data_IF_205171562399
#
_entry.id   IF_205171562399
#
_cell.length_a   1.000
_cell.length_b   1.000
_cell.length_c   1.000
_cell.angle_alpha   90.00
_cell.angle_beta   90.00
_cell.angle_gamma   90.00
#
_symmetry.space_group_name_H-M   'P 1'
#
loop_
_entity.id
_entity.type
_entity.pdbx_description
1 polymer ?
#
# COMPACT_ATOMS: atom_id res chain seq x y z
N UNK A 1 -53.30 14.80 26.86
CA UNK A 1 -52.77 13.86 26.29
C UNK A 1 -52.49 13.40 24.53
N UNK A 2 -52.97 13.46 24.24
CA UNK A 2 -52.85 13.51 22.46
C UNK A 2 -52.27 14.02 21.90
N UNK A 3 -51.75 15.10 22.22
CA UNK A 3 -50.54 16.43 21.44
C UNK A 3 -49.14 15.80 22.24
N UNK A 4 -49.02 15.50 23.27
CA UNK A 4 -47.51 14.56 23.56
C UNK A 4 -47.56 13.32 22.96
N UNK A 5 -48.53 12.41 22.71
CA UNK A 5 -47.79 10.93 22.37
C UNK A 5 -47.39 11.01 20.96
N UNK A 6 -48.47 11.76 20.04
CA UNK A 6 -48.21 12.13 18.75
C UNK A 6 -46.69 12.59 18.21
N UNK A 7 -45.89 13.94 19.52
CA UNK A 7 -44.82 13.94 19.11
C UNK A 7 -43.46 13.18 19.55
N UNK A 8 -43.98 12.45 20.68
CA UNK A 8 -42.85 11.35 20.83
C UNK A 8 -42.91 10.29 19.96
N UNK A 9 -44.05 9.60 19.14
CA UNK A 9 -44.06 9.10 18.36
C UNK A 9 -43.31 9.38 17.06
N UNK A 10 -43.33 10.73 16.72
CA UNK A 10 -42.97 10.96 15.38
C UNK A 10 -41.01 11.33 16.52
N UNK A 11 -40.87 12.12 16.81
CA UNK A 11 -39.43 11.61 17.45
C UNK A 11 -39.23 10.49 17.03
N UNK A 12 -39.62 8.92 17.94
CA UNK A 12 -39.25 8.01 17.83
C UNK A 12 -39.38 7.41 15.92
N UNK A 13 -40.04 7.61 15.18
CA UNK A 13 -40.05 7.28 13.79
C UNK A 13 -38.70 8.34 13.20
N UNK A 14 -38.52 9.76 13.30
CA UNK A 14 -37.33 9.79 13.09
C UNK A 14 -35.60 10.02 13.44
N UNK A 15 -35.94 9.40 14.44
CA UNK A 15 -34.52 8.99 15.16
C UNK A 15 -34.52 7.00 14.78
N UNK A 16 -35.45 6.48 14.59
CA UNK A 16 -35.91 5.05 13.74
C UNK A 16 -35.07 5.28 12.02
N UNK A 17 -35.55 6.66 11.25
CA UNK A 17 -35.09 6.66 10.24
C UNK A 17 -33.77 6.82 9.77
N UNK A 18 -33.25 7.89 10.92
CA UNK A 18 -32.14 8.75 10.94
C UNK A 18 -30.87 7.55 11.16
N UNK A 19 -30.92 6.66 12.23
CA UNK A 19 -30.72 5.42 12.72
C UNK A 19 -30.19 4.47 11.48
N UNK A 20 -31.42 4.09 10.23
CA UNK A 20 -31.29 3.09 9.35
C UNK A 20 -30.84 3.85 8.04
N UNK A 21 -30.20 5.14 8.19
CA UNK A 21 -29.30 5.90 6.48
C UNK A 21 -28.39 5.36 7.09
N UNK A 22 -27.80 5.11 8.62
CA UNK A 22 -26.55 5.20 8.46
C UNK A 22 -25.72 3.91 8.51
N UNK A 23 -26.34 2.39 7.76
CA UNK A 23 -25.99 1.71 7.55
C UNK A 23 -25.04 2.03 5.88
N UNK A 24 -23.70 2.85 6.00
CA UNK A 24 -22.78 3.05 5.12
C UNK A 24 -22.04 1.69 4.27
N UNK A 25 -22.53 1.78 2.86
CA UNK A 25 -21.73 0.58 2.51
C UNK A 25 -20.25 1.06 2.44
N UNK A 26 -19.37 0.66 2.78
CA UNK A 26 -17.58 0.52 3.08
C UNK A 26 -17.62 0.51 1.26
N UNK A 27 -16.64 0.50 0.31
CA UNK A 27 -16.16 0.32 -0.27
C UNK A 27 -15.11 -1.04 0.17
N UNK A 28 -15.20 -2.02 -0.60
CA UNK A 28 -14.55 -2.99 -0.16
C UNK A 28 -13.95 -4.02 -0.94
N UNK A 29 -13.52 -3.39 -1.92
CA UNK A 29 -12.99 -3.81 -3.31
C UNK A 29 -12.53 -2.26 -3.63
N UNK A 30 -11.05 -2.44 -4.18
CA UNK A 30 -10.53 -0.90 -5.15
C UNK A 30 -9.81 -1.60 -6.49
N UNK A 31 -9.84 -1.27 -7.41
CA UNK A 31 -9.26 -1.34 -8.93
C UNK A 31 -9.03 -0.25 -9.34
N UNK A 32 -7.07 0.23 -9.27
CA UNK A 32 -7.13 1.52 -9.87
C UNK A 32 -5.91 0.64 -11.26
N UNK A 33 -5.96 1.57 -12.15
CA UNK A 33 -5.10 1.57 -13.51
C UNK A 33 -4.48 3.00 -14.18
N UNK A 34 -3.51 2.88 -14.02
CA UNK A 34 -3.21 3.88 -14.75
C UNK A 34 -1.76 4.10 -15.46
N UNK A 35 -1.70 4.80 -16.67
CA UNK A 35 -0.86 4.57 -17.76
C UNK A 35 -0.65 6.05 -18.11
N UNK A 36 0.60 6.72 -17.75
CA UNK A 36 1.28 7.96 -18.24
C UNK A 36 2.15 7.79 -18.60
N UNK A 37 2.25 9.07 -19.59
CA UNK A 37 3.18 8.82 -20.91
C UNK A 37 3.72 10.23 -21.00
N UNK A 38 4.62 11.05 -20.93
CA UNK A 38 4.71 12.17 -21.33
C UNK A 38 6.48 13.04 -21.27
N UNK A 39 6.20 14.28 -21.28
CA UNK A 39 7.43 15.77 -20.37
C UNK A 39 6.60 16.24 -20.04
N UNK A 40 7.44 16.62 -18.82
CA UNK A 40 6.86 17.51 -17.41
C UNK A 40 7.01 17.21 -16.05
N UNK A 41 6.40 17.97 -15.02
CA UNK A 41 6.61 17.57 -13.93
C UNK A 41 5.68 16.71 -13.48
N UNK A 42 6.06 15.68 -12.54
CA UNK A 42 4.89 14.70 -12.34
C UNK A 42 4.87 14.38 -10.89
N UNK A 43 3.55 14.62 -10.19
CA UNK A 43 4.00 14.27 -8.49
C UNK A 43 2.45 13.19 -8.63
N UNK A 44 2.99 12.11 -7.99
CA UNK A 44 1.34 11.03 -7.88
C UNK A 44 1.71 9.97 -6.11
N UNK A 45 0.51 10.18 -5.29
CA UNK A 45 0.13 9.76 -4.17
C UNK A 45 -0.45 8.51 -3.77
N UNK A 46 -0.39 7.75 -3.33
CA UNK A 46 -1.11 6.80 -3.22
C UNK A 46 -1.10 6.11 -1.48
N UNK A 47 -2.02 5.96 -1.28
CA UNK A 47 -2.19 5.20 0.27
C UNK A 47 -3.20 4.05 0.27
N UNK A 48 -3.03 3.04 1.09
CA UNK A 48 -4.14 2.19 1.20
C UNK A 48 -4.14 1.62 2.36
N UNK A 49 -5.31 1.60 2.74
CA UNK A 49 -5.26 1.25 4.55
C UNK A 49 -6.54 -0.17 4.55
N UNK A 50 -6.78 -1.08 5.12
CA UNK A 50 -7.56 -2.06 4.51
C UNK A 50 -8.52 -2.65 5.82
N UNK A 51 -7.79 -1.92 7.10
CA UNK A 51 -8.97 -2.22 8.36
C UNK A 51 -8.87 -0.84 9.02
N UNK A 52 -9.80 -0.71 9.94
CA UNK A 52 -10.53 0.38 10.77
C UNK A 52 -9.56 0.52 12.08
N UNK A 53 -8.42 -0.35 12.12
CA UNK A 53 -8.34 -0.44 13.30
C UNK A 53 -6.74 0.44 13.69
N UNK A 54 -5.79 0.42 14.64
CA UNK A 54 -5.22 0.89 14.77
C UNK A 54 -3.82 -0.55 14.72
N UNK A 55 -2.96 -0.30 13.73
CA UNK A 55 -2.14 -1.50 13.78
C UNK A 55 -2.34 -2.63 13.28
N UNK A 56 -3.73 -3.19 12.50
CA UNK A 56 -3.75 -4.22 12.26
C UNK A 56 -4.26 -4.05 10.37
N UNK A 57 -4.25 -5.30 10.17
CA UNK A 57 -4.42 -5.16 8.48
C UNK A 57 -3.27 -4.66 7.60
N UNK A 58 -3.64 -3.95 6.24
CA UNK A 58 -2.27 -3.68 5.46
C UNK A 58 -2.17 -2.37 5.06
N UNK A 59 -1.14 -1.88 5.50
CA UNK A 59 -0.64 -0.75 5.05
C UNK A 59 0.05 -0.01 3.77
N UNK A 60 -0.40 0.61 2.75
CA UNK A 60 0.50 0.89 1.59
C UNK A 60 0.50 2.51 1.10
N UNK A 61 1.91 2.49 1.46
CA UNK A 61 1.98 4.54 1.02
C UNK A 61 3.21 4.14 0.37
N UNK A 62 2.82 5.18 -1.00
CA UNK A 62 3.55 5.85 -2.27
C UNK A 62 3.36 6.85 -2.73
N UNK A 63 4.88 8.02 -2.89
CA UNK A 63 5.02 8.73 -2.98
C UNK A 63 5.96 8.64 -4.40
N UNK A 64 5.15 9.55 -5.68
CA UNK A 64 6.32 9.57 -6.62
C UNK A 64 6.41 11.11 -6.98
N UNK A 65 7.56 11.90 -7.34
CA UNK A 65 8.17 13.01 -8.07
C UNK A 65 8.70 13.25 -8.31
N UNK A 66 8.71 14.01 -9.42
CA UNK A 66 9.94 14.61 -10.14
C UNK A 66 10.09 15.32 -11.73
N UNK A 67 10.67 15.38 -12.30
CA UNK A 67 10.91 16.43 -13.64
C UNK A 67 11.33 15.58 -14.39
N UNK A 68 10.89 15.87 -16.20
CA UNK A 68 11.83 15.46 -17.23
C UNK A 68 10.69 13.87 -18.24
N UNK A 69 11.31 13.31 -18.76
CA UNK A 69 10.23 12.36 -19.57
C UNK A 69 9.99 11.41 -19.07
N UNK A 70 8.87 11.18 -18.88
CA UNK A 70 7.68 9.85 -18.49
C UNK A 70 7.79 8.77 -19.78
N UNK A 71 8.31 7.86 -20.16
CA UNK A 71 8.52 6.87 -20.91
C UNK A 71 7.43 6.20 -20.54
N UNK A 72 7.28 5.15 -19.40
CA UNK A 72 6.45 4.82 -19.14
C UNK A 72 6.17 4.93 -17.53
N UNK A 73 5.12 5.19 -17.17
CA UNK A 73 4.23 4.65 -16.12
C UNK A 73 2.85 4.05 -16.27
N UNK A 74 3.22 2.69 -16.00
CA UNK A 74 2.27 1.88 -16.03
C UNK A 74 2.03 1.61 -14.42
N UNK A 75 0.77 1.14 -14.24
CA UNK A 75 0.25 1.15 -12.44
C UNK A 75 -0.79 0.72 -12.39
N UNK A 76 -0.78 -0.67 -11.72
CA UNK A 76 -2.29 -1.53 -11.39
C UNK A 76 -2.05 -1.84 -9.70
N UNK A 77 -3.19 -1.45 -9.51
CA UNK A 77 -3.78 -1.53 -8.14
C UNK A 77 -4.61 -2.28 -7.59
N UNK A 78 -4.90 -3.44 -7.15
CA UNK A 78 -6.04 -4.45 -6.41
C UNK A 78 -5.41 -4.14 -5.14
N UNK A 79 -7.27 -3.72 -4.31
CA UNK A 79 -7.28 -4.19 -2.92
C UNK A 79 -8.49 -4.84 -2.46
N UNK A 80 -8.25 -5.90 -1.47
CA UNK A 80 -9.07 -7.06 -1.53
C UNK A 80 -9.65 -7.93 -3.22
N UNK A 81 -8.69 -8.09 -3.18
CA UNK A 81 -8.64 -8.87 -4.54
C UNK A 81 -9.66 -10.42 -4.81
N UNK A 82 -9.75 -10.81 -3.74
CA UNK A 82 -10.51 -12.42 -3.48
C UNK A 82 -11.47 -12.30 -2.57
N UNK A 83 -12.46 -13.09 -2.75
CA UNK A 83 -13.71 -13.57 -1.54
C UNK A 83 -13.12 -14.91 -0.87
N UNK A 84 -13.69 -15.17 0.27
CA UNK A 84 -13.81 -16.32 0.59
C UNK A 84 -15.19 -16.95 0.15
N UNK A 85 -15.09 -18.31 0.55
CA UNK A 85 -16.26 -19.00 0.06
C UNK A 85 -17.80 -18.89 1.25
N UNK A 86 -17.46 -17.87 2.38
CA UNK A 86 -18.53 -17.39 2.87
C UNK A 86 -19.17 -16.09 2.46
N UNK A 87 -18.67 -15.16 0.63
CA UNK A 87 -18.84 -14.06 0.23
C UNK A 87 -18.31 -13.05 0.88
N UNK A 88 -17.58 -13.20 2.32
CA UNK A 88 -16.29 -11.88 2.93
C UNK A 88 -15.65 -11.76 1.93
N UNK A 89 -14.94 -10.31 1.76
CA UNK A 89 -13.80 -9.71 1.24
C UNK A 89 -12.69 -10.64 2.06
N UNK A 90 -11.25 -11.09 1.42
CA UNK A 90 -10.06 -10.99 2.14
C UNK A 90 -9.31 -10.33 1.92
N UNK A 91 -8.68 -9.58 2.85
CA UNK A 91 -7.51 -8.94 3.00
C UNK A 91 -6.18 -9.00 2.23
N UNK A 92 -6.14 -8.05 1.11
CA UNK A 92 -5.31 -8.54 0.52
C UNK A 92 -5.09 -7.11 -0.25
N UNK A 93 -3.68 -6.80 -0.84
CA UNK A 93 -2.99 -6.02 -1.84
C UNK A 93 -2.44 -6.80 -2.77
N UNK A 94 -2.82 -6.50 -4.20
CA UNK A 94 -1.84 -6.87 -5.40
C UNK A 94 -1.75 -5.67 -6.26
N UNK A 95 -0.51 -5.04 -6.25
CA UNK A 95 0.29 -3.86 -6.54
C UNK A 95 1.24 -4.66 -8.01
N UNK A 96 1.23 -4.01 -9.49
CA UNK A 96 1.71 -3.81 -10.31
C UNK A 96 2.45 -2.80 -10.60
N UNK A 97 3.86 -2.25 -10.92
CA UNK A 97 4.48 -1.19 -11.37
C UNK A 97 5.41 -1.31 -12.24
N UNK A 98 5.16 -0.60 -13.65
CA UNK A 98 6.39 -0.40 -14.52
C UNK A 98 6.60 1.22 -14.79
N UNK A 99 7.83 1.79 -14.50
CA UNK A 99 8.65 2.99 -14.25
C UNK A 99 9.37 3.02 -14.99
N UNK A 100 9.44 4.31 -16.12
CA UNK A 100 10.45 4.37 -16.61
C UNK A 100 10.47 5.68 -16.59
N UNK A 101 12.22 6.57 -16.34
CA UNK A 101 11.83 7.80 -16.33
C UNK A 101 13.17 8.53 -16.51
N UNK A 102 13.06 9.53 -16.68
CA UNK A 102 14.71 10.28 -17.19
C UNK A 102 14.65 11.77 -16.95
N UNK A 103 15.15 12.27 -16.04
CA UNK A 103 15.13 13.20 -15.69
C UNK A 103 16.23 14.63 -16.47
N UNK A 104 15.21 15.91 -17.00
CA UNK A 104 15.60 16.93 -17.24
C UNK A 104 15.23 17.71 -16.30
N UNK A 105 14.84 19.37 -16.65
CA UNK A 105 14.42 20.59 -16.19
C UNK A 105 13.90 20.70 -17.30
N UNK A 106 12.65 21.28 -16.87
CA UNK A 106 11.12 21.72 -18.02
C UNK A 106 10.51 23.58 -17.00
N UNK A 107 10.37 23.86 -18.34
CA UNK A 107 9.52 24.82 -18.56
C UNK A 107 8.67 25.28 -18.99
N UNK A 108 7.13 25.28 -17.79
CA UNK A 108 6.29 25.44 -18.60
C UNK A 108 5.42 26.90 -17.76
N UNK A 109 4.61 27.50 -18.84
CA UNK A 109 3.86 29.03 -18.37
C UNK A 109 4.94 29.88 -17.23
N UNK A 110 6.07 29.92 -17.41
CA UNK A 110 7.11 30.65 -16.52
C UNK A 110 7.52 30.10 -14.87
N UNK A 111 6.73 28.71 -14.81
CA UNK A 111 7.50 28.05 -14.06
C UNK A 111 8.49 27.14 -14.08
N UNK A 112 9.60 26.96 -13.40
CA UNK A 112 10.25 25.89 -13.87
C UNK A 112 10.15 24.91 -12.68
N UNK A 113 10.38 23.77 -13.26
CA UNK A 113 10.15 22.54 -12.35
C UNK A 113 11.81 22.21 -12.89
N UNK A 114 12.38 21.57 -11.65
CA UNK A 114 14.32 20.72 -11.75
C UNK A 114 13.95 20.40 -10.52
N UNK A 115 13.40 18.51 -10.46
CA UNK A 115 13.52 18.15 -9.68
C UNK A 115 13.77 16.59 -9.96
N UNK A 116 15.05 15.88 -9.66
CA UNK A 116 15.16 14.81 -10.29
C UNK A 116 14.74 13.41 -9.41
N UNK A 117 13.94 12.40 -10.28
CA UNK A 117 13.05 11.64 -10.11
C UNK A 117 12.70 11.23 -8.63
N UNK A 118 12.36 10.86 -7.30
CA UNK A 118 11.98 10.60 -6.54
C UNK A 118 10.72 9.55 -6.14
N UNK A 119 11.06 8.38 -5.62
CA UNK A 119 9.44 7.29 -5.39
C UNK A 119 10.41 6.46 -4.15
N UNK A 120 9.06 6.72 -3.27
CA UNK A 120 9.12 6.50 -2.15
C UNK A 120 7.86 5.12 -1.70
N UNK A 121 8.08 4.02 -1.49
CA UNK A 121 7.20 2.90 -0.95
C UNK A 121 7.52 2.27 0.11
N UNK A 122 6.35 2.36 0.58
CA UNK A 122 6.34 1.38 1.94
C UNK A 122 5.18 0.46 1.93
N UNK A 123 5.47 -0.81 1.98
CA UNK A 123 4.70 -1.61 2.16
C UNK A 123 4.65 -2.32 3.93
N UNK A 124 3.34 -2.42 4.51
CA UNK A 124 3.23 -2.92 5.62
C UNK A 124 2.17 -4.11 6.10
N UNK A 125 2.38 -5.44 6.68
CA UNK A 125 1.14 -6.42 6.94
C UNK A 125 1.51 -6.16 8.69
N UNK A 126 0.54 -5.83 9.10
CA UNK A 126 0.42 -5.63 10.88
C UNK A 126 -0.33 -7.21 10.87
N UNK A 127 -0.53 -7.96 10.45
CA UNK A 127 -0.87 -9.75 10.63
C UNK A 127 0.11 -10.43 11.01
N UNK A 128 1.68 -10.09 10.25
CA UNK A 128 2.56 -11.09 10.43
C UNK A 128 3.58 -9.96 10.68
N UNK A 129 3.56 -8.65 10.87
CA UNK A 129 4.76 -7.85 11.72
C UNK A 129 5.40 -7.83 10.62
N UNK A 130 5.67 -7.66 9.38
CA UNK A 130 6.33 -7.47 8.38
C UNK A 130 6.14 -6.56 7.44
N UNK A 131 7.39 -6.06 7.27
CA UNK A 131 7.31 -4.08 6.54
C UNK A 131 7.95 -4.60 5.41
N UNK A 132 8.15 -3.84 4.24
CA UNK A 132 9.20 -4.14 3.10
C UNK A 132 8.73 -2.58 2.95
N UNK A 133 10.33 -1.74 1.75
CA UNK A 133 10.16 -0.61 1.44
C UNK A 133 11.33 -0.94 0.11
N UNK A 134 10.93 -0.11 -0.82
CA UNK A 134 11.63 0.60 -1.95
C UNK A 134 11.60 1.91 -2.48
N UNK A 135 12.48 2.53 -1.72
CA UNK A 135 12.87 3.92 -2.27
C UNK A 135 14.06 4.31 -3.01
N UNK A 136 13.65 5.11 -4.26
CA UNK A 136 14.66 5.76 -5.18
C UNK A 136 14.71 7.00 -5.35
N UNK A 137 15.49 7.48 -4.95
CA UNK A 137 15.92 9.00 -4.55
C UNK A 137 17.17 9.29 -5.47
N UNK A 138 17.09 10.70 -5.84
CA UNK A 138 17.51 11.68 -6.80
C UNK A 138 18.10 11.52 -7.51
N UNK A 139 17.04 10.52 -8.23
CA UNK A 139 17.87 9.30 -9.63
C UNK A 139 17.06 10.92 -10.88
N UNK A 140 18.27 10.39 -11.69
CA UNK A 140 18.79 11.06 -13.21
C UNK A 140 17.91 10.06 -14.13
N UNK A 141 18.09 8.96 -13.98
CA UNK A 141 17.31 7.80 -14.62
C UNK A 141 16.67 6.69 -13.74
N UNK A 142 15.26 6.03 -13.72
CA UNK A 142 14.92 4.91 -13.42
C UNK A 142 13.63 4.24 -14.37
N UNK A 143 14.58 2.95 -14.47
CA UNK A 143 13.83 2.07 -15.15
C UNK A 143 13.38 0.66 -14.26
N UNK A 144 12.34 0.79 -13.87
CA UNK A 144 12.07 -0.44 -13.08
C UNK A 144 10.78 -1.15 -13.41
N UNK A 145 10.74 -2.55 -12.78
CA UNK A 145 9.46 -2.82 -12.57
C UNK A 145 9.66 -3.78 -10.71
N UNK A 146 8.26 -3.43 -10.71
CA UNK A 146 7.94 -3.87 -8.88
C UNK A 146 6.61 -4.73 -8.81
N UNK A 147 6.83 -5.67 -7.91
CA UNK A 147 5.56 -5.92 -7.83
C UNK A 147 5.46 -6.48 -6.39
N UNK A 148 3.89 -6.12 -5.77
CA UNK A 148 3.89 -6.10 -4.33
C UNK A 148 2.76 -7.01 -4.42
N UNK A 149 2.82 -8.07 -3.86
CA UNK A 149 1.56 -8.98 -3.00
C UNK A 149 1.43 -9.10 -1.76
N UNK A 150 0.20 -9.11 -1.13
CA UNK A 150 0.68 -8.86 0.44
C UNK A 150 -1.21 -9.79 0.87
N UNK A 151 -1.14 -10.67 1.82
CA UNK A 151 -2.25 -11.29 2.35
C UNK A 151 -2.45 -11.16 3.93
N UNK A 152 -3.69 -10.23 4.38
CA UNK A 152 -3.73 -10.40 5.61
C UNK A 152 -5.09 -11.21 6.58
N UNK A 153 -5.00 -11.43 7.49
CA UNK A 153 -6.16 -12.05 7.62
C UNK A 153 -7.86 -11.68 8.15
N UNK A 154 -8.07 -12.11 6.52
CA UNK A 154 -9.10 -12.57 6.36
C UNK A 154 -9.68 -13.62 7.35
N UNK A 155 -10.75 -12.95 7.96
CA UNK A 155 -11.53 -13.56 9.20
C UNK A 155 -11.74 -15.55 8.79
N UNK A 156 -10.87 -16.16 9.43
CA UNK A 156 -10.61 -17.51 9.18
C UNK A 156 -11.48 -17.95 9.71
N UNK A 157 -12.99 -18.21 9.64
CA UNK A 157 -13.31 -19.30 10.41
C UNK A 157 -13.57 -20.84 9.38
N UNK A 158 -12.40 -21.22 9.69
CA UNK A 158 -12.01 -22.47 9.97
C UNK A 158 -12.14 -23.72 8.56
N UNK A 159 -12.54 -22.96 6.85
CA UNK A 159 -12.92 -24.17 6.38
C UNK A 159 -12.31 -24.37 5.02
N UNK A 160 -11.33 -23.32 4.74
CA UNK A 160 -11.31 -23.02 2.95
C UNK A 160 -9.32 -22.47 3.59
N UNK A 161 -8.24 -23.02 2.36
CA UNK A 161 -7.21 -22.40 1.89
C UNK A 161 -7.19 -20.75 1.04
N UNK A 162 -7.39 -19.77 2.05
CA UNK A 162 -7.09 -18.68 1.70
C UNK A 162 -5.34 -19.03 1.20
N UNK A 163 -4.72 -17.51 0.79
CA UNK A 163 -3.83 -17.56 0.45
C UNK A 163 -2.74 -17.33 1.71
N UNK A 164 -1.56 -17.50 1.97
CA UNK A 164 -1.01 -17.51 2.79
C UNK A 164 -0.87 -16.35 3.44
N UNK A 165 -0.54 -15.95 4.51
CA UNK A 165 -0.61 -14.87 5.36
C UNK A 165 0.95 -14.44 5.00
N UNK A 166 0.94 -13.23 4.14
CA UNK A 166 2.66 -12.65 3.25
C UNK A 166 2.56 -11.40 3.30
N UNK A 167 3.91 -10.79 3.06
CA UNK A 167 4.40 -10.17 1.94
C UNK A 167 5.43 -10.35 0.93
N UNK A 168 5.46 -10.36 0.23
CA UNK A 168 6.41 -10.39 -1.33
C UNK A 168 6.34 -9.29 -1.94
N UNK A 169 7.15 -8.20 -2.36
CA UNK A 169 8.12 -7.39 -3.11
C UNK A 169 9.01 -8.02 -3.82
N UNK A 170 8.80 -8.27 -4.73
CA UNK A 170 9.82 -8.22 -6.02
C UNK A 170 10.38 -6.53 -6.89
N UNK A 171 11.13 -6.16 -6.80
CA UNK A 171 12.21 -5.10 -7.67
C UNK A 171 13.19 -5.46 -8.43
N UNK A 172 13.01 -5.03 -9.90
CA UNK A 172 13.87 -5.05 -11.03
C UNK A 172 13.96 -3.58 -11.46
N UNK A 173 15.57 -3.28 -11.12
CA UNK A 173 15.46 -1.40 -11.47
C UNK A 173 17.07 -1.91 -12.24
N UNK A 174 16.88 -0.51 -12.84
CA UNK A 174 18.23 -0.14 -13.55
C UNK A 174 17.97 1.60 -13.50
N UNK A 175 18.76 1.98 -12.13
CA UNK A 175 18.74 3.05 -11.56
C UNK A 175 19.76 3.50 -11.77
N UNK A 176 20.27 5.41 -12.15
CA UNK A 176 20.86 6.51 -12.03
C UNK A 176 20.56 7.07 -10.84
N UNK A 177 20.98 7.12 -9.87
CA UNK A 177 20.21 7.36 -8.80
C UNK A 177 21.02 6.87 -7.14
N UNK A 178 20.62 7.12 -6.09
CA UNK A 178 20.30 6.44 -4.84
C UNK A 178 18.85 5.41 -4.98
N UNK A 179 19.25 4.60 -4.79
CA UNK A 179 18.28 3.20 -3.79
C UNK A 179 18.65 2.75 -3.00
N UNK A 180 17.16 2.68 -1.86
CA UNK A 180 16.83 2.37 -0.80
C UNK A 180 16.12 1.06 -0.74
N UNK A 181 16.59 -0.31 -0.59
CA UNK A 181 15.47 -1.35 -0.05
C UNK A 181 15.72 -1.96 1.05
N UNK A 182 14.70 -1.99 1.51
CA UNK A 182 15.06 -2.97 2.75
C UNK A 182 13.67 -3.65 3.36
N UNK A 183 13.75 -4.49 4.49
CA UNK A 183 12.67 -5.42 5.08
C UNK A 183 13.04 -5.24 6.67
N UNK A 184 11.56 -4.94 7.35
CA UNK A 184 11.73 -5.68 8.82
C UNK A 184 10.86 -6.83 9.57
N UNK A 185 11.15 -7.52 9.82
CA UNK A 185 10.16 -8.45 10.56
C UNK A 185 10.24 -8.45 12.17
N UNK A 186 8.76 -8.47 12.61
CA UNK A 186 8.67 -8.17 13.67
C UNK A 186 8.01 -9.21 14.65
N UNK A 187 8.20 -9.93 16.04
CA UNK A 187 7.51 -10.90 16.64
C UNK A 187 5.88 -10.25 16.36
N UNK A 188 5.00 -10.83 16.09
CA UNK A 188 3.54 -9.89 16.33
C UNK A 188 2.89 -9.65 17.68
N UNK A 189 3.69 -10.80 18.55
CA UNK A 189 3.23 -10.96 20.00
C UNK A 189 4.21 -10.04 20.69
N UNK A 190 5.42 -9.24 20.43
CA UNK A 190 6.23 -9.33 21.55
C UNK A 190 6.70 -7.81 20.35
N UNK A 191 6.46 -6.64 19.83
CA UNK A 191 7.46 -5.62 19.16
C UNK A 191 8.52 -5.10 19.34
N UNK A 192 9.07 -5.23 20.64
CA UNK A 192 10.37 -5.25 21.00
C UNK A 192 11.13 -6.12 20.30
N UNK A 193 10.71 -7.57 19.85
CA UNK A 193 11.87 -8.35 19.07
C UNK A 193 11.54 -8.05 17.65
N UNK A 194 12.84 -8.04 17.34
CA UNK A 194 12.78 -7.67 15.71
C UNK A 194 13.58 -9.53 15.43
N UNK A 195 12.42 -10.08 14.49
CA UNK A 195 12.95 -11.07 14.15
C UNK A 195 14.84 -10.93 12.69
N UNK A 196 13.72 -10.59 12.14
CA UNK A 196 15.13 -10.04 10.81
C UNK A 196 14.91 -8.73 10.36
N UNK A 197 15.86 -8.05 10.32
CA UNK A 197 16.27 -6.52 9.34
C UNK A 197 17.17 -6.50 8.19
N UNK A 198 16.91 -6.24 7.23
CA UNK A 198 17.78 -6.09 6.35
C UNK A 198 17.81 -4.24 5.51
N UNK A 199 18.98 -3.49 4.73
CA UNK A 199 18.56 -2.88 4.27
C UNK A 199 19.93 -2.32 3.45
N UNK A 200 19.36 -2.15 2.52
CA UNK A 200 20.35 -2.47 1.73
C UNK A 200 20.60 -0.56 1.03
N UNK A 201 21.93 -0.21 0.51
CA UNK A 201 21.47 1.21 0.11
C UNK A 201 22.95 1.19 -1.16
N UNK A 202 22.51 1.78 -2.24
CA UNK A 202 23.53 2.08 -3.61
C UNK A 202 23.19 3.16 -3.74
N UNK A 203 24.71 3.81 -4.39
CA UNK A 203 24.72 5.05 -4.88
C UNK A 203 25.45 5.37 -6.26
N UNK A 204 25.09 5.80 -7.12
CA UNK A 204 25.12 5.54 -8.87
C UNK A 204 24.64 5.11 -10.08
N UNK A 205 25.44 4.18 -10.64
CA UNK A 205 24.59 3.16 -11.68
C UNK A 205 24.73 1.88 -11.15
N UNK A 206 23.63 1.45 -10.79
CA UNK A 206 23.26 -0.39 -10.48
C UNK A 206 21.84 -0.75 -11.10
N UNK A 207 22.26 -1.93 -11.58
CA UNK A 207 21.54 -2.75 -12.08
C UNK A 207 20.65 -3.74 -10.47
N UNK A 208 20.01 -4.12 -9.92
CA UNK A 208 18.99 -4.38 -8.69
C UNK A 208 17.97 -5.31 -9.12
N UNK A 209 18.12 -6.44 -8.79
CA UNK A 209 17.40 -7.54 -8.86
C UNK A 209 16.94 -8.36 -7.33
N UNK A 210 15.75 -7.89 -6.60
CA UNK A 210 15.63 -7.93 -5.59
C UNK A 210 14.21 -8.60 -5.26
N UNK A 211 14.55 -9.86 -4.56
CA UNK A 211 12.62 -10.19 -3.71
C UNK A 211 12.78 -10.13 -2.14
N UNK A 212 12.33 -9.79 -1.43
CA UNK A 212 11.43 -10.42 -0.17
C UNK A 212 10.58 -10.68 -0.31
N UNK A 213 10.28 -11.93 0.58
CA UNK A 213 9.26 -12.39 1.09
C UNK A 213 9.27 -12.72 2.50
N UNK A 214 8.19 -12.30 3.01
CA UNK A 214 8.28 -12.73 4.41
C UNK A 214 6.92 -13.54 4.73
N UNK A 215 6.61 -14.67 5.31
CA UNK A 215 5.62 -15.48 5.60
C UNK A 215 5.36 -16.08 6.87
N UNK A 216 4.39 -16.69 7.14
CA UNK A 216 3.75 -16.78 7.64
C UNK A 216 3.35 -18.28 7.98
N UNK A 217 4.42 -19.39 8.64
CA UNK A 217 4.59 -21.32 8.12
C UNK A 217 4.21 -21.73 9.64
N UNK A 218 4.67 -20.70 11.03
CA UNK A 218 4.91 -21.70 12.31
C UNK A 218 4.58 -21.16 13.37
N UNK A 219 4.10 -19.91 13.79
CA UNK A 219 3.77 -19.46 15.23
C UNK A 219 2.55 -18.41 15.32
N UNK A 220 1.29 -18.95 16.09
CA UNK A 220 -0.18 -18.04 15.88
C UNK A 220 0.07 -16.82 15.91
N UNK A 221 -1.20 -16.21 14.78
CA UNK A 221 -0.94 -15.40 14.50
C UNK A 221 -1.23 -13.90 15.47
N UNK A 222 -0.72 -12.54 15.75
CA UNK A 222 -0.63 -11.64 16.38
C UNK A 222 -0.92 -10.50 16.01
N UNK A 223 -1.24 -9.42 16.76
CA UNK A 223 -1.52 -8.21 16.49
C UNK A 223 -0.19 -7.65 16.58
N UNK A 224 0.65 -6.81 15.44
CA UNK A 224 1.53 -6.00 15.75
C UNK A 224 1.84 -4.66 15.48
N UNK A 225 1.80 -4.10 16.88
CA UNK A 225 1.31 -2.63 16.94
C UNK A 225 2.59 -1.55 16.43
N UNK A 226 3.45 -1.58 15.93
CA UNK A 226 4.37 -0.70 15.32
C UNK A 226 5.30 -1.14 14.29
N UNK A 227 5.17 -1.00 13.14
CA UNK A 227 5.88 -0.86 11.69
C UNK A 227 6.42 0.13 11.15
N UNK A 228 7.37 0.77 11.41
CA UNK A 228 8.32 1.80 10.46
C UNK A 228 8.63 1.33 9.47
N UNK A 229 8.78 1.88 8.32
CA UNK A 229 9.18 1.49 7.17
C UNK A 229 11.12 2.21 7.58
N UNK A 230 11.82 0.69 6.76
CA UNK A 230 12.88 0.66 7.46
C UNK A 230 14.41 1.58 6.66
#
# INVERSE_FOLDING_TARGET
>A
MKKGLTMLVAAMVIFGLICVIGSAAAASYVWVESNVKGVGHLTSEYEVDTDYGIANGIEMQELESGSGLVTKQKWTLEVNPQKDTTDECVEGLIEEKEFDVEYFPITYQNHSYDQKWLEKKCVKNYDIGAVTDANFVQCEKLQKKETVVTYGNGTTRGLVQGPELSIMQTVSADVLGISHIGFAAKDPQNHHHTIAYGKEETIGQFQIDKTIEIGFNCTQPGLGDWLGCP
#
